data_IF_813354952875
#
_entry.id   IF_813354952875
#
_cell.length_a   1.000
_cell.length_b   1.000
_cell.length_c   1.000
_cell.angle_alpha   90.00
_cell.angle_beta   90.00
_cell.angle_gamma   90.00
#
_symmetry.space_group_name_H-M   'P 1'
#
loop_
_entity.id
_entity.type
_entity.pdbx_description
1 polymer ?
#
# COMPACT_ATOMS: atom_id res chain seq x y z
N UNK A 1 73.39 -58.79 11.68
CA UNK A 1 74.17 -59.29 10.85
C UNK A 1 73.19 -58.69 9.72
N UNK A 2 73.67 -57.92 8.58
CA UNK A 2 73.83 -57.30 7.08
C UNK A 2 72.56 -58.44 6.30
N UNK A 3 71.97 -58.06 5.45
CA UNK A 3 72.30 -57.53 4.05
C UNK A 3 71.26 -57.17 3.19
N UNK A 4 71.45 -55.26 2.81
CA UNK A 4 71.17 -54.50 1.64
C UNK A 4 70.74 -55.16 0.21
N UNK A 5 70.00 -55.34 -0.53
CA UNK A 5 70.68 -54.95 -1.88
C UNK A 5 69.88 -53.42 -2.76
N UNK A 6 70.55 -53.21 -3.42
CA UNK A 6 70.74 -51.74 -4.63
C UNK A 6 69.44 -51.86 -5.90
N UNK A 7 69.43 -50.53 -6.08
CA UNK A 7 68.29 -50.40 -7.31
C UNK A 7 69.01 -50.53 -8.76
N UNK A 8 67.83 -50.37 -9.31
CA UNK A 8 68.26 -50.00 -11.20
C UNK A 8 67.57 -48.76 -11.45
N UNK A 9 68.36 -48.54 -12.05
CA UNK A 9 67.72 -46.85 -13.34
C UNK A 9 67.36 -46.59 -14.46
N UNK A 10 67.00 -45.33 -14.85
CA UNK A 10 66.00 -45.71 -15.45
C UNK A 10 66.12 -45.29 -17.13
N UNK A 11 65.30 -45.30 -17.85
CA UNK A 11 65.16 -45.54 -18.90
C UNK A 11 65.02 -44.33 -20.15
N UNK A 12 64.76 -43.90 -20.79
CA UNK A 12 65.11 -42.63 -21.96
C UNK A 12 63.97 -41.92 -22.60
N UNK A 13 63.35 -40.82 -22.89
CA UNK A 13 61.80 -40.22 -23.47
C UNK A 13 62.01 -40.77 -25.15
N UNK A 14 60.64 -40.60 -25.25
CA UNK A 14 60.53 -40.34 -26.70
C UNK A 14 59.25 -39.43 -27.12
N UNK A 15 59.52 -38.92 -28.10
CA UNK A 15 58.95 -37.18 -28.81
C UNK A 15 57.77 -37.53 -29.49
N UNK A 16 56.73 -36.27 -29.40
CA UNK A 16 55.29 -35.91 -29.80
C UNK A 16 55.17 -35.50 -31.49
N UNK A 17 53.72 -35.97 -31.52
CA UNK A 17 53.00 -35.16 -32.54
C UNK A 17 52.12 -34.43 -32.15
N UNK A 18 51.89 -33.05 -33.38
CA UNK A 18 51.38 -31.89 -32.42
C UNK A 18 49.74 -31.95 -32.82
N UNK A 19 49.14 -30.74 -32.24
CA UNK A 19 47.31 -30.72 -31.98
C UNK A 19 46.61 -30.01 -32.82
N UNK A 20 45.27 -30.46 -33.35
CA UNK A 20 44.75 -30.06 -33.73
C UNK A 20 43.62 -28.97 -32.71
N UNK A 21 43.51 -27.64 -33.38
CA UNK A 21 42.62 -26.49 -33.02
C UNK A 21 41.24 -27.08 -33.20
N UNK A 22 40.45 -27.16 -31.55
CA UNK A 22 39.03 -27.42 -32.14
C UNK A 22 38.29 -26.27 -31.51
N UNK A 23 37.83 -25.22 -32.46
CA UNK A 23 36.77 -23.88 -32.64
C UNK A 23 35.75 -24.45 -31.79
N UNK A 24 35.22 -24.23 -30.64
CA UNK A 24 33.94 -23.93 -29.78
C UNK A 24 33.83 -22.49 -30.03
N UNK A 25 32.21 -22.69 -30.28
CA UNK A 25 31.35 -21.29 -30.16
C UNK A 25 30.94 -21.11 -28.85
N UNK A 26 31.31 -19.89 -28.75
CA UNK A 26 31.11 -19.37 -27.33
C UNK A 26 29.10 -19.13 -27.56
N UNK A 27 28.38 -20.00 -27.21
CA UNK A 27 27.05 -20.01 -26.97
C UNK A 27 26.52 -18.53 -25.90
N UNK A 28 26.78 -17.35 -26.42
CA UNK A 28 26.74 -16.26 -25.52
C UNK A 28 25.02 -16.13 -24.80
N UNK A 29 24.68 -17.28 -24.25
CA UNK A 29 23.35 -17.23 -24.08
C UNK A 29 23.43 -16.12 -22.60
N UNK A 30 22.69 -14.57 -22.48
CA UNK A 30 23.14 -13.68 -21.40
C UNK A 30 21.95 -14.27 -20.44
N UNK A 31 22.45 -14.72 -19.37
CA UNK A 31 21.82 -14.63 -17.76
C UNK A 31 21.62 -13.52 -17.43
N UNK A 32 19.64 -13.93 -17.47
CA UNK A 32 19.32 -12.73 -16.78
C UNK A 32 19.58 -12.20 -15.86
N UNK A 33 19.73 -10.74 -15.74
CA UNK A 33 20.28 -9.74 -14.72
C UNK A 33 19.17 -10.14 -13.76
N UNK A 34 18.86 -10.36 -12.54
CA UNK A 34 18.80 -10.53 -11.76
C UNK A 34 18.95 -9.00 -10.71
N UNK A 35 18.27 -7.90 -11.61
CA UNK A 35 18.02 -6.81 -11.01
C UNK A 35 17.81 -6.72 -9.43
N UNK A 36 18.33 -6.19 -8.59
CA UNK A 36 18.17 -6.07 -6.84
C UNK A 36 17.00 -5.20 -7.18
N UNK A 37 15.81 -5.79 -6.59
CA UNK A 37 15.12 -4.39 -7.02
C UNK A 37 14.87 -3.30 -6.33
N UNK A 38 14.98 -2.03 -7.04
CA UNK A 38 15.38 -0.66 -6.63
C UNK A 38 14.68 -0.15 -5.79
N UNK A 39 13.51 -1.04 -5.26
CA UNK A 39 12.52 -0.90 -4.34
C UNK A 39 12.19 -1.59 -2.79
N UNK A 40 12.44 -0.98 -1.74
CA UNK A 40 12.43 -2.02 -1.19
C UNK A 40 11.15 -3.07 -0.54
N UNK A 41 10.26 -2.17 -1.22
CA UNK A 41 8.96 -2.70 -1.33
C UNK A 41 8.43 -4.06 -2.17
N UNK A 42 9.21 -4.43 -3.45
CA UNK A 42 9.35 -5.27 -4.25
C UNK A 42 9.84 -6.40 -3.46
N UNK A 43 10.62 -6.73 -2.63
CA UNK A 43 11.50 -7.17 -2.35
C UNK A 43 10.75 -7.99 -1.35
N UNK A 44 9.98 -7.45 -0.01
CA UNK A 44 8.98 -7.92 0.70
C UNK A 44 7.80 -8.85 -0.22
N UNK A 45 7.41 -8.80 -1.52
CA UNK A 45 6.57 -9.46 -2.66
C UNK A 45 6.88 -10.47 -2.86
N UNK A 46 8.80 -10.65 -3.21
CA UNK A 46 9.07 -11.96 -3.26
C UNK A 46 9.08 -12.77 -2.60
N UNK A 47 8.91 -12.78 -1.51
CA UNK A 47 9.10 -13.74 -0.35
C UNK A 47 7.88 -14.62 0.43
N UNK A 48 6.66 -13.99 -0.08
CA UNK A 48 5.50 -14.45 0.27
C UNK A 48 5.07 -13.70 1.86
N UNK A 49 5.67 -12.68 2.54
CA UNK A 49 5.63 -12.35 3.97
C UNK A 49 4.90 -10.94 3.49
N UNK A 50 4.07 -10.47 3.35
CA UNK A 50 3.31 -9.30 3.95
C UNK A 50 2.89 -9.26 4.84
N UNK A 51 3.50 -7.83 5.45
CA UNK A 51 3.82 -7.59 6.91
C UNK A 51 2.11 -7.29 7.72
N UNK A 52 1.38 -7.46 7.01
CA UNK A 52 -0.17 -7.64 7.69
C UNK A 52 -0.34 -9.10 7.40
N UNK A 53 0.04 -10.18 6.98
CA UNK A 53 -0.36 -11.22 7.09
C UNK A 53 0.64 -11.72 8.25
N UNK A 54 0.92 -11.21 9.11
CA UNK A 54 1.66 -11.86 10.39
C UNK A 54 0.23 -11.98 11.76
N UNK A 55 1.31 -13.30 12.36
CA UNK A 55 0.21 -13.91 13.29
C UNK A 55 -0.22 -13.13 14.40
N UNK A 56 0.55 -11.59 14.66
CA UNK A 56 -0.04 -10.22 15.72
C UNK A 56 -1.44 -9.83 15.43
N UNK A 57 -1.03 -9.47 13.95
CA UNK A 57 -2.45 -9.17 13.46
C UNK A 57 -3.80 -9.69 13.09
N UNK A 58 -3.42 -11.18 12.40
CA UNK A 58 -4.69 -12.08 12.91
C UNK A 58 -4.85 -12.48 14.06
N UNK A 59 -3.94 -12.71 15.13
CA UNK A 59 -4.38 -13.08 15.96
C UNK A 59 -5.45 -11.45 17.36
N UNK A 60 -5.18 -10.56 16.99
CA UNK A 60 -5.57 -9.57 17.76
C UNK A 60 -7.22 -9.32 16.96
N UNK A 61 -6.68 -9.04 15.71
CA UNK A 61 -8.67 -9.26 15.19
C UNK A 61 -9.27 -10.51 15.43
N UNK A 62 -9.00 -11.61 15.85
CA UNK A 62 -9.48 -12.27 16.03
C UNK A 62 -10.10 -12.36 17.43
N UNK A 63 -9.36 -11.75 18.17
CA UNK A 63 -9.30 -11.54 19.73
C UNK A 63 -10.71 -10.70 19.56
N UNK A 64 -10.74 -9.84 18.79
CA UNK A 64 -11.70 -8.48 18.59
C UNK A 64 -10.69 -7.43 19.68
N UNK A 65 -9.63 -7.23 20.43
CA UNK A 65 -9.09 -6.63 20.42
C UNK A 65 -7.31 -6.79 21.05
N UNK A 66 -6.64 -5.63 21.43
CA UNK A 66 -5.28 -5.33 21.17
C UNK A 66 -4.63 -5.98 22.43
N UNK A 67 -3.56 -5.51 22.83
CA UNK A 67 -2.53 -4.61 22.50
C UNK A 67 -2.14 -5.54 20.54
N UNK A 68 -2.09 -4.26 20.07
CA UNK A 68 -1.19 -3.93 18.92
C UNK A 68 -0.89 -3.09 18.36
N UNK A 69 0.43 -2.95 17.94
CA UNK A 69 1.18 -1.59 17.27
C UNK A 69 2.09 -1.53 16.41
N UNK A 70 2.13 -0.41 15.82
CA UNK A 70 3.25 -0.48 14.84
C UNK A 70 4.82 0.13 16.04
N UNK A 71 5.81 -0.77 15.91
CA UNK A 71 7.22 -0.93 16.69
C UNK A 71 7.70 -0.08 15.05
N UNK A 72 8.64 1.39 15.54
CA UNK A 72 9.20 2.02 14.39
C UNK A 72 11.03 1.41 15.03
N UNK A 73 11.90 1.10 13.89
CA UNK A 73 13.51 0.73 14.38
C UNK A 73 13.95 1.40 14.92
N UNK A 74 13.42 2.92 15.88
CA UNK A 74 13.52 3.89 17.25
C UNK A 74 13.30 3.03 18.49
N UNK A 75 12.65 1.98 18.12
CA UNK A 75 11.76 1.17 19.39
C UNK A 75 10.65 2.14 19.60
N UNK A 76 10.13 2.87 19.33
CA UNK A 76 8.84 3.71 19.43
C UNK A 76 7.78 2.71 19.51
N UNK A 77 6.96 2.42 19.85
CA UNK A 77 5.79 2.20 19.98
C UNK A 77 4.32 3.11 19.26
N UNK A 78 3.83 2.76 18.53
CA UNK A 78 2.24 3.67 17.66
C UNK A 78 1.37 2.53 18.05
N UNK A 79 0.31 3.03 19.09
CA UNK A 79 -0.93 1.92 19.21
C UNK A 79 -1.51 1.96 17.97
N UNK A 80 -2.33 0.14 18.00
CA UNK A 80 -3.47 0.43 16.79
C UNK A 80 -4.64 0.08 17.50
N UNK A 81 -5.88 0.75 17.05
CA UNK A 81 -6.94 1.00 17.42
C UNK A 81 -8.15 -0.57 17.43
N UNK A 82 -7.71 -1.97 17.61
CA UNK A 82 -7.89 -2.82 17.00
C UNK A 82 -9.49 -3.33 17.67
N UNK A 83 -9.70 -2.28 18.80
CA UNK A 83 -11.39 -2.43 19.34
C UNK A 83 -12.23 -1.61 18.67
N UNK A 84 -11.95 -0.31 17.91
CA UNK A 84 -12.50 0.62 17.34
C UNK A 84 -12.75 -0.27 15.76
N UNK A 85 -11.62 -1.04 15.42
CA UNK A 85 -11.77 -1.86 13.92
C UNK A 85 -12.63 -2.55 14.03
N UNK A 86 -12.57 -3.45 15.18
CA UNK A 86 -13.96 -4.57 15.14
C UNK A 86 -14.82 -4.22 15.84
N UNK A 87 -15.31 -3.05 16.26
CA UNK A 87 -16.38 -2.63 16.59
C UNK A 87 -17.42 -2.31 15.53
N UNK A 88 -18.74 -1.77 15.50
CA UNK A 88 -19.27 -1.30 13.81
C UNK A 88 -18.85 0.54 13.87
N UNK A 89 -19.26 0.99 12.60
CA UNK A 89 -19.00 2.34 12.66
C UNK A 89 -19.86 3.52 13.92
N UNK A 90 -18.74 4.04 14.22
CA UNK A 90 -19.15 5.37 15.64
C UNK A 90 -19.80 6.45 14.63
N UNK A 91 -20.09 7.16 15.40
CA UNK A 91 -20.51 8.42 14.95
C UNK A 91 -19.72 9.61 14.20
N UNK A 92 -18.42 9.35 14.43
CA UNK A 92 -17.61 9.82 13.76
C UNK A 92 -17.27 9.30 12.76
N UNK A 93 -17.25 7.91 12.53
CA UNK A 93 -17.21 7.14 11.03
C UNK A 93 -18.25 7.55 10.47
N UNK A 94 -20.19 7.75 10.85
CA UNK A 94 -20.87 8.22 10.41
C UNK A 94 -20.86 9.36 9.80
N UNK A 95 -19.52 10.15 10.20
CA UNK A 95 -19.69 11.27 9.09
C UNK A 95 -19.05 11.70 8.31
N UNK A 96 -17.79 10.48 8.05
CA UNK A 96 -17.56 10.38 6.99
C UNK A 96 -18.53 9.80 5.74
N UNK A 97 -19.12 9.03 6.38
CA UNK A 97 -20.22 8.13 5.57
C UNK A 97 -21.05 8.71 4.75
N UNK A 98 -21.30 9.60 5.29
CA UNK A 98 -22.26 10.63 5.44
C UNK A 98 -21.60 12.19 3.48
N UNK A 99 -20.57 12.07 3.78
CA UNK A 99 -19.73 12.58 2.53
C UNK A 99 -19.64 11.88 1.33
N UNK A 100 -19.57 10.53 1.35
CA UNK A 100 -19.45 9.65 0.69
C UNK A 100 -20.65 10.05 -0.29
N UNK A 101 -20.14 9.50 -1.83
CA UNK A 101 -21.20 10.13 -3.25
C UNK A 101 -20.38 8.61 -4.07
N UNK A 102 -21.91 8.30 -4.42
CA UNK A 102 -21.43 6.61 -5.35
C UNK A 102 -20.95 5.55 -4.85
N UNK A 103 -20.52 4.79 -5.82
CA UNK A 103 -19.82 3.32 -5.29
C UNK A 103 -18.37 3.76 -4.56
N UNK A 104 -18.20 3.15 -3.38
CA UNK A 104 -17.14 3.35 -2.32
C UNK A 104 -16.09 2.26 -2.30
N UNK A 105 -15.02 2.89 -2.75
CA UNK A 105 -13.36 2.14 -2.23
C UNK A 105 -13.19 2.15 -0.76
N UNK A 106 -13.12 1.21 -0.10
CA UNK A 106 -12.05 1.51 1.61
C UNK A 106 -11.31 0.89 1.48
N UNK A 107 -9.77 1.72 1.59
CA UNK A 107 -8.61 1.39 1.19
C UNK A 107 -7.58 0.99 2.48
N UNK A 108 -7.49 -0.28 3.14
CA UNK A 108 -7.06 -0.83 3.89
C UNK A 108 -8.01 -0.94 5.03
N UNK A 109 -8.93 -1.16 4.27
CA UNK A 109 -10.59 -1.58 5.02
C UNK A 109 -10.66 -2.42 6.34
N UNK A 110 -9.89 -3.08 6.90
CA UNK A 110 -9.59 -4.12 8.01
C UNK A 110 -10.60 -4.85 8.37
N UNK A 111 -11.02 -4.77 9.71
CA UNK A 111 -11.97 -6.01 9.44
C UNK A 111 -13.37 -5.34 9.33
N UNK A 112 -13.78 -4.14 8.43
CA UNK A 112 -14.59 -3.84 7.50
C UNK A 112 -16.07 -3.11 7.96
N UNK A 113 -15.73 -2.27 9.14
CA UNK A 113 -16.82 -1.62 9.61
C UNK A 113 -16.98 -0.83 9.16
N UNK A 114 -16.17 -0.04 7.97
CA UNK A 114 -17.12 0.58 7.05
C UNK A 114 -17.77 0.23 6.12
N UNK A 115 -17.07 -0.64 5.54
CA UNK A 115 -17.73 -1.65 4.24
C UNK A 115 -19.03 -2.27 4.85
N UNK A 116 -19.22 -2.54 5.95
CA UNK A 116 -20.38 -3.44 6.34
C UNK A 116 -21.66 -1.41 6.42
N UNK A 117 -20.98 -1.07 6.82
CA UNK A 117 -21.78 0.32 7.39
C UNK A 117 -22.60 1.11 6.55
N UNK A 118 -21.53 0.87 4.78
CA UNK A 118 -22.01 1.54 4.15
C UNK A 118 -22.93 0.82 3.36
N UNK A 119 -23.09 -0.42 3.06
CA UNK A 119 -23.85 -2.06 3.04
C UNK A 119 -25.34 -1.85 3.98
N UNK A 120 -24.75 -1.27 4.62
CA UNK A 120 -26.13 -0.90 5.54
C UNK A 120 -27.36 0.15 5.30
N UNK A 121 -26.17 1.02 4.72
CA UNK A 121 -26.48 2.93 4.23
C UNK A 121 -27.38 2.27 2.97
N UNK A 122 -27.09 1.13 2.35
CA UNK A 122 -27.56 1.18 0.74
C UNK A 122 -26.57 1.49 -0.19
N UNK A 123 -25.21 1.85 0.13
CA UNK A 123 -24.50 2.67 -0.88
C UNK A 123 -23.35 1.42 -1.09
N UNK A 124 -22.79 1.19 -2.55
CA UNK A 124 -22.10 -0.12 -3.24
C UNK A 124 -20.82 0.53 -2.56
N UNK A 125 -20.46 -0.88 -2.17
CA UNK A 125 -19.06 -0.58 -1.29
C UNK A 125 -18.06 -1.98 -1.56
N UNK A 126 -16.75 -1.58 -1.93
CA UNK A 126 -15.52 -2.69 -1.59
C UNK A 126 -14.51 -2.48 -0.93
N UNK A 127 -14.03 -3.30 0.08
CA UNK A 127 -12.66 -3.15 0.95
C UNK A 127 -11.70 -3.78 0.54
N UNK A 128 -10.70 -3.22 0.28
CA UNK A 128 -9.36 -3.89 0.29
C UNK A 128 -8.32 -3.87 0.70
N UNK A 129 -7.97 -5.08 1.58
CA UNK A 129 -6.66 -5.17 2.14
C UNK A 129 -6.10 -6.29 1.67
N UNK A 130 -4.54 -6.12 2.81
CA UNK A 130 -3.59 -6.92 2.13
C UNK A 130 -3.56 -8.20 2.95
N UNK A 131 -3.99 -8.08 4.05
CA UNK A 131 -4.18 -9.45 4.99
C UNK A 131 -5.94 -10.09 5.29
N UNK A 132 -5.37 -11.58 4.69
CA UNK A 132 -6.57 -12.47 4.26
C UNK A 132 -7.36 -12.84 5.88
N UNK A 133 -6.71 -12.29 6.96
CA UNK A 133 -7.42 -12.29 8.08
C UNK A 133 -8.86 -11.08 8.28
N UNK A 134 -8.23 -9.70 7.95
CA UNK A 134 -8.88 -9.09 8.17
C UNK A 134 -10.54 -8.84 6.81
N UNK A 135 -10.01 -9.32 5.84
CA UNK A 135 -10.88 -9.45 4.44
C UNK A 135 -12.04 -10.70 4.81
N UNK A 136 -11.51 -11.99 5.25
CA UNK A 136 -12.51 -12.35 6.08
C UNK A 136 -13.27 -12.52 7.03
N UNK A 137 -12.99 -11.50 7.95
CA UNK A 137 -13.89 -10.98 8.74
C UNK A 137 -14.75 -9.74 8.69
N UNK A 138 -14.60 -9.20 7.04
CA UNK A 138 -15.18 -8.30 6.34
C UNK A 138 -16.46 -8.61 5.71
N UNK A 139 -15.99 -10.26 5.38
CA UNK A 139 -17.21 -11.49 4.35
C UNK A 139 -18.08 -11.65 5.06
N UNK A 140 -17.34 -12.18 6.69
CA UNK A 140 -18.36 -12.97 7.37
C UNK A 140 -19.26 -11.65 8.02
N UNK A 141 -19.21 -10.60 8.23
CA UNK A 141 -19.94 -9.38 7.98
C UNK A 141 -20.70 -9.15 7.40
N UNK A 142 -21.09 -9.87 6.13
CA UNK A 142 -21.77 -9.14 5.09
C UNK A 142 -21.21 -8.36 4.34
N UNK A 143 -19.87 -7.58 4.42
CA UNK A 143 -19.12 -6.53 3.55
C UNK A 143 -18.62 -7.30 2.55
N UNK A 144 -18.58 -6.66 1.11
CA UNK A 144 -17.76 -7.38 0.09
C UNK A 144 -16.03 -6.64 0.22
N UNK A 145 -14.88 -7.82 0.40
CA UNK A 145 -14.01 -7.54 0.10
C UNK A 145 -13.11 -8.38 -0.88
N UNK A 146 -11.95 -7.41 -1.15
CA UNK A 146 -10.89 -7.97 -1.99
C UNK A 146 -9.21 -8.04 -1.30
N UNK A 147 -8.93 -9.65 -1.29
CA UNK A 147 -7.37 -9.12 -0.66
C UNK A 147 -6.41 -8.76 -1.19
N UNK A 148 -5.92 -7.81 -1.78
CA UNK A 148 -4.89 -7.49 -2.72
C UNK A 148 -4.68 -5.99 -2.22
N UNK A 149 -3.14 -5.45 -2.69
CA UNK A 149 -2.69 -4.19 -2.16
C UNK A 149 -3.89 -3.07 -3.06
N UNK A 150 -3.37 -1.76 -2.53
CA UNK A 150 -4.27 -0.79 -3.21
C UNK A 150 -3.62 -0.74 -4.56
N UNK A 151 -2.40 -0.43 -4.46
CA UNK A 151 -0.96 -0.44 -5.87
C UNK A 151 -1.19 -1.94 -6.60
N UNK A 152 -2.08 -2.48 -6.90
CA UNK A 152 -2.21 -3.93 -7.56
C UNK A 152 -3.77 -3.05 -8.40
N UNK A 153 -3.49 -3.95 -9.72
CA UNK A 153 -5.04 -3.36 -10.64
C UNK A 153 -6.05 -3.73 -9.51
N UNK A 154 -7.22 -2.94 -9.77
CA UNK A 154 -8.64 -3.14 -8.65
C UNK A 154 -9.91 -2.95 -9.82
N UNK A 155 -10.77 -3.91 -8.78
CA UNK A 155 -12.34 -3.61 -9.62
C UNK A 155 -12.66 -2.01 -9.92
N UNK A 156 -13.33 -1.60 -11.52
CA UNK A 156 -13.99 -0.65 -11.15
C UNK A 156 -12.74 0.65 -10.95
N UNK A 157 -11.48 0.65 -11.36
CA UNK A 157 -10.55 1.78 -11.67
C UNK A 157 -11.44 2.75 -12.63
N UNK A 158 -10.95 3.98 -12.04
CA UNK A 158 -11.78 5.39 -12.99
C UNK A 158 -13.52 5.06 -12.60
N UNK A 159 -13.91 4.44 -11.76
CA UNK A 159 -15.39 4.65 -11.26
C UNK A 159 -15.92 4.69 -10.12
N UNK A 160 -14.69 4.65 -9.23
CA UNK A 160 -15.33 4.90 -7.50
C UNK A 160 -15.78 6.34 -7.83
N UNK A 161 -16.61 6.20 -7.15
CA UNK A 161 -17.41 7.72 -6.74
C UNK A 161 -16.92 8.73 -5.34
N UNK A 162 -16.02 7.39 -4.66
CA UNK A 162 -15.82 7.76 -3.30
C UNK A 162 -14.61 6.64 -2.96
N UNK A 163 -13.28 7.22 -1.86
CA UNK A 163 -12.06 6.15 -1.49
C UNK A 163 -11.88 6.82 -0.12
N UNK A 164 -11.62 5.74 0.69
CA UNK A 164 -11.82 6.19 1.99
C UNK A 164 -10.29 5.80 2.82
N UNK A 165 -9.65 6.65 3.15
CA UNK A 165 -8.46 6.63 4.21
C UNK A 165 -8.12 6.68 5.16
N UNK A 166 -9.00 6.08 6.30
CA UNK A 166 -9.06 6.04 7.37
C UNK A 166 -7.95 5.28 8.49
N UNK A 167 -8.54 5.77 9.60
CA UNK A 167 -7.23 5.21 10.62
C UNK A 167 -5.82 4.91 10.74
N UNK A 168 -5.47 6.13 9.97
CA UNK A 168 -4.15 6.08 9.27
C UNK A 168 -4.00 5.82 7.92
N UNK A 169 -4.34 5.57 7.44
CA UNK A 169 -4.13 4.88 6.33
C UNK A 169 -3.58 5.86 5.05
N UNK A 170 -3.59 6.53 5.05
CA UNK A 170 -2.64 7.66 4.46
C UNK A 170 -1.65 7.52 4.80
N UNK A 171 -0.96 6.42 5.48
CA UNK A 171 0.62 5.70 6.05
C UNK A 171 0.47 4.61 4.95
N UNK A 172 -0.17 3.91 4.17
CA UNK A 172 -0.28 2.74 3.38
C UNK A 172 0.81 2.93 2.23
N UNK A 173 1.32 1.86 2.75
CA UNK A 173 2.90 1.81 1.20
C UNK A 173 3.51 3.10 1.52
N UNK A 174 3.73 3.69 2.70
CA UNK A 174 4.95 4.77 3.59
C UNK A 174 5.04 6.23 2.46
N UNK A 175 4.77 6.09 1.31
CA UNK A 175 4.93 7.27 0.40
C UNK A 175 3.61 7.90 -0.02
N UNK A 176 3.13 8.90 0.89
CA UNK A 176 1.53 9.34 0.86
C UNK A 176 1.06 10.01 -0.40
N UNK A 177 2.65 10.57 -0.95
CA UNK A 177 2.22 11.24 -2.52
C UNK A 177 2.01 9.85 -3.46
N UNK A 178 2.80 8.75 -3.38
CA UNK A 178 2.43 7.80 -4.46
C UNK A 178 1.12 7.38 -4.08
N UNK A 179 0.27 7.44 -2.53
CA UNK A 179 -0.69 6.96 -2.55
C UNK A 179 -1.95 7.91 -3.26
N UNK A 180 -2.02 8.97 -2.60
CA UNK A 180 -2.51 10.20 -3.39
C UNK A 180 -3.00 9.77 -4.86
N UNK A 181 -1.85 10.04 -6.01
CA UNK A 181 -1.60 9.72 -7.15
C UNK A 181 -2.12 7.96 -7.57
N UNK A 182 -2.13 7.55 -7.06
CA UNK A 182 -2.77 6.08 -6.84
C UNK A 182 -4.31 6.41 -7.05
N UNK A 183 -4.88 6.60 -5.67
CA UNK A 183 -6.19 6.77 -5.32
C UNK A 183 -6.83 8.05 -6.61
N UNK A 184 -6.29 8.61 -7.73
CA UNK A 184 -6.94 9.38 -8.03
C UNK A 184 -6.92 8.66 -9.60
N UNK A 185 -6.21 7.65 -9.47
CA UNK A 185 -6.37 6.50 -11.11
C UNK A 185 -7.81 5.80 -10.70
N UNK A 186 -7.67 5.89 -8.96
CA UNK A 186 -9.22 4.86 -8.65
C UNK A 186 -10.24 5.65 -9.19
N UNK A 187 -10.63 6.77 -8.72
CA UNK A 187 -11.59 7.47 -8.70
C UNK A 187 -12.53 7.87 -10.46
N UNK A 188 -13.21 8.01 -10.10
CA UNK A 188 -13.84 8.71 -10.95
C UNK A 188 -13.61 9.79 -11.43
N UNK A 189 -14.37 10.60 -12.35
CA UNK A 189 -13.85 12.01 -12.72
C UNK A 189 -14.90 12.81 -11.79
N UNK A 190 -14.23 13.79 -10.70
CA UNK A 190 -15.48 14.00 -9.62
C UNK A 190 -15.34 13.12 -8.68
N UNK A 191 -14.61 12.25 -8.42
CA UNK A 191 -14.94 11.50 -7.12
C UNK A 191 -13.97 12.42 -6.21
N UNK A 192 -14.26 11.94 -4.58
CA UNK A 192 -14.33 11.94 -3.91
C UNK A 192 -13.24 11.54 -2.52
N UNK A 193 -12.28 11.68 -2.28
CA UNK A 193 -11.71 10.80 -1.06
C UNK A 193 -11.61 11.73 -0.10
N UNK A 194 -11.96 10.85 0.84
CA UNK A 194 -11.89 10.97 2.27
C UNK A 194 -11.16 10.80 2.87
N UNK A 195 -10.24 11.26 3.68
CA UNK A 195 -9.21 10.94 4.55
C UNK A 195 -9.24 11.28 6.03
N UNK A 196 -8.61 10.76 6.80
CA UNK A 196 -8.83 10.89 7.94
C UNK A 196 -7.34 11.60 8.45
N UNK A 197 -6.68 12.69 9.12
CA UNK A 197 -5.56 13.07 9.59
C UNK A 197 -5.23 13.05 11.06
N UNK A 198 -3.93 12.50 10.76
CA UNK A 198 -3.21 12.14 12.37
C UNK A 198 -3.54 13.17 13.41
N UNK A 199 -4.10 12.83 14.79
CA UNK A 199 -4.26 14.27 15.50
C UNK A 199 -2.83 15.24 16.14
N UNK A 200 -2.34 14.57 15.99
CA UNK A 200 -1.02 15.61 15.79
C UNK A 200 -0.06 16.11 14.78
N UNK A 201 0.20 16.98 14.38
CA UNK A 201 0.47 18.16 13.36
C UNK A 201 2.24 17.32 13.35
N UNK A 202 2.26 16.20 12.00
CA UNK A 202 3.35 15.45 12.24
C UNK A 202 3.20 15.10 10.20
N UNK A 203 4.92 14.83 9.75
CA UNK A 203 4.84 14.76 8.16
C UNK A 203 6.23 14.18 8.86
N UNK A 204 5.74 12.58 8.60
CA UNK A 204 6.77 11.64 9.11
C UNK A 204 6.44 10.46 8.24
N UNK A 205 8.06 9.61 7.83
CA UNK A 205 8.04 8.54 7.07
C UNK A 205 9.49 7.60 7.59
N UNK A 206 8.92 6.15 7.92
CA UNK A 206 9.51 5.65 8.79
C UNK A 206 8.94 3.93 8.26
N UNK A 207 10.38 3.09 8.98
CA UNK A 207 10.08 1.54 8.89
C UNK A 207 9.60 1.23 9.87
N UNK A 208 8.70 0.54 10.27
CA UNK A 208 7.83 -0.26 10.86
C UNK A 208 7.60 -1.42 10.82
N UNK A 209 7.35 -2.47 12.05
CA UNK A 209 6.71 -4.01 12.20
C UNK A 209 5.62 -3.88 13.18
N UNK A 210 5.06 -4.93 12.89
CA UNK A 210 3.96 -5.14 13.92
C UNK A 210 4.14 -5.62 14.96
N UNK A 211 3.83 -5.76 16.01
CA UNK A 211 4.11 -5.87 17.21
C UNK A 211 2.98 -6.03 18.34
N UNK A 212 3.20 -7.29 19.32
CA UNK A 212 1.70 -7.57 20.08
C UNK A 212 2.44 -7.15 21.16
N UNK A 213 3.01 -6.55 22.18
CA UNK A 213 4.02 -6.12 23.12
C UNK A 213 4.50 -7.78 23.90
N UNK A 214 4.29 -8.57 23.61
CA UNK A 214 4.96 -9.37 23.98
C UNK A 214 6.49 -9.65 24.17
N UNK A 215 6.57 -9.19 23.40
CA UNK A 215 8.51 -9.39 23.24
C UNK A 215 8.84 -10.80 22.77
N UNK A 216 8.08 -11.51 21.61
CA UNK A 216 8.21 -12.55 21.81
C UNK A 216 9.52 -12.63 20.55
N UNK A 217 10.34 -13.47 20.38
CA UNK A 217 11.28 -13.60 19.35
C UNK A 217 10.78 -13.88 17.74
N UNK A 218 9.62 -14.37 17.56
CA UNK A 218 9.04 -14.17 16.42
C UNK A 218 8.52 -12.66 15.89
N UNK A 219 8.43 -11.62 16.91
CA UNK A 219 8.18 -10.51 16.27
C UNK A 219 9.15 -9.17 16.33
N UNK A 220 10.53 -9.88 16.64
CA UNK A 220 11.81 -9.54 16.56
C UNK A 220 12.71 -9.64 15.29
N UNK A 221 11.57 -10.25 14.46
CA UNK A 221 12.13 -11.33 13.12
C UNK A 221 10.95 -10.74 12.05
N UNK A 222 9.87 -9.83 12.24
CA UNK A 222 8.86 -9.47 11.30
C UNK A 222 9.35 -8.57 10.63
N UNK A 223 8.77 -8.74 9.42
CA UNK A 223 9.47 -7.84 8.44
C UNK A 223 9.14 -6.26 8.21
N UNK A 224 10.25 -5.45 8.25
CA UNK A 224 10.18 -3.78 8.35
C UNK A 224 9.58 -3.78 7.25
N UNK A 225 8.62 -2.50 6.95
CA UNK A 225 7.55 -2.09 6.03
C UNK A 225 7.57 -0.58 6.33
N UNK A 226 7.46 0.26 4.71
CA UNK A 226 7.30 1.50 4.94
C UNK A 226 5.55 2.14 5.29
N UNK A 227 5.66 2.71 6.67
CA UNK A 227 4.75 3.76 6.76
C UNK A 227 4.98 5.19 6.70
N UNK A 228 3.67 5.81 6.82
CA UNK A 228 3.88 7.27 6.59
C UNK A 228 3.08 8.11 8.32
N UNK A 229 3.08 9.33 8.47
CA UNK A 229 1.67 9.45 9.25
C UNK A 229 1.74 11.46 8.95
N UNK A 230 0.74 11.84 8.61
CA UNK A 230 0.27 12.95 8.11
C UNK A 230 -0.45 13.82 8.93
N UNK A 231 -0.37 14.89 9.67
CA UNK A 231 -1.21 15.69 10.43
C UNK A 231 -1.64 16.59 8.96
N UNK A 232 -2.74 17.35 9.93
CA UNK A 232 -3.56 18.18 8.75
C UNK A 232 -3.24 19.26 8.15
N UNK A 233 -1.96 19.87 8.42
CA UNK A 233 -1.52 20.80 7.55
C UNK A 233 -0.15 19.58 6.91
N UNK A 234 -0.10 18.73 7.12
CA UNK A 234 1.10 18.25 6.01
C UNK A 234 -0.09 17.61 5.28
N UNK A 235 -1.21 16.91 5.72
CA UNK A 235 -1.98 16.03 4.58
C UNK A 235 -2.90 17.09 3.62
N UNK A 236 -3.02 18.47 4.20
CA UNK A 236 -3.46 19.75 2.85
C UNK A 236 -2.36 19.93 1.91
N UNK A 237 -1.17 20.42 2.65
CA UNK A 237 -0.15 20.77 2.02
C UNK A 237 -0.11 19.60 0.99
N UNK A 238 0.29 18.53 1.20
CA UNK A 238 0.61 17.35 -0.04
C UNK A 238 -0.54 17.06 -0.76
N UNK A 239 -1.93 17.18 -0.64
CA UNK A 239 -3.43 17.13 -0.96
C UNK A 239 -2.65 17.81 -2.06
N UNK A 240 -2.17 19.60 -1.92
CA UNK A 240 -2.88 20.61 -3.37
C UNK A 240 -1.61 20.29 -4.01
N UNK A 241 -0.33 19.60 -3.86
CA UNK A 241 1.18 19.79 -4.41
C UNK A 241 0.09 18.25 -5.20
N UNK A 242 -0.10 17.20 -5.01
CA UNK A 242 -0.37 16.19 -5.57
C UNK A 242 -1.53 16.44 -6.79
N UNK A 243 -2.38 17.65 -6.87
CA UNK A 243 -3.37 18.05 -7.64
C UNK A 243 -4.57 17.94 -7.04
N UNK A 244 -4.76 17.84 -5.62
CA UNK A 244 -5.97 17.59 -4.87
C UNK A 244 -6.95 19.15 -4.30
N UNK A 245 -7.80 19.31 -4.47
CA UNK A 245 -8.43 20.51 -3.90
C UNK A 245 -9.47 20.19 -2.74
N UNK A 246 -8.95 20.63 -1.36
CA UNK A 246 -9.43 20.24 -0.19
C UNK A 246 -10.66 21.02 -0.68
N UNK A 247 -12.27 20.08 -0.38
CA UNK A 247 -13.62 20.40 -0.37
C UNK A 247 -13.99 21.04 1.04
N UNK A 248 -13.60 19.82 1.79
CA UNK A 248 -14.43 20.33 3.34
C UNK A 248 -13.36 20.00 4.34
N UNK A 249 -12.64 20.65 5.52
CA UNK A 249 -12.20 20.01 6.63
C UNK A 249 -13.32 20.00 8.19
N UNK A 250 -13.63 18.93 8.91
CA UNK A 250 -14.20 18.94 9.75
C UNK A 250 -13.63 17.54 11.12
N UNK A 251 -14.05 18.05 12.28
CA UNK A 251 -13.33 17.46 13.33
C UNK A 251 -14.87 16.82 13.77
N UNK A 252 -14.78 15.05 14.16
CA UNK A 252 -15.48 14.93 14.88
C UNK A 252 -14.76 13.92 16.08
N UNK A 253 -15.25 13.83 16.63
CA UNK A 253 -14.85 12.47 17.95
C UNK A 253 -13.39 12.95 18.40
N UNK A 254 -13.14 13.82 18.43
CA UNK A 254 -11.41 13.98 18.46
C UNK A 254 -10.41 13.77 16.88
N UNK A 255 -11.18 13.23 16.23
CA UNK A 255 -10.22 12.86 14.69
C UNK A 255 -10.48 14.23 14.05
N UNK A 256 -9.89 13.89 12.97
CA UNK A 256 -9.59 15.58 12.24
C UNK A 256 -9.53 14.58 10.76
N UNK A 257 -10.45 15.18 9.26
CA UNK A 257 -10.34 14.78 8.32
C UNK A 257 -10.76 15.50 6.89
N UNK A 258 -10.15 15.39 5.94
CA UNK A 258 -10.38 16.02 4.91
C UNK A 258 -11.16 15.50 3.73
N UNK A 259 -11.94 16.32 3.16
CA UNK A 259 -12.85 16.09 1.26
C UNK A 259 -11.90 16.30 0.91
N UNK A 260 -11.38 15.83 -0.37
CA UNK A 260 -10.34 15.55 -1.65
C UNK A 260 -11.14 16.03 -2.89
N UNK A 261 -11.12 17.10 -3.54
CA UNK A 261 -11.33 16.19 -5.10
C UNK A 261 -10.59 16.20 -5.89
N UNK A 262 -10.21 15.22 -6.87
CA UNK A 262 -8.68 15.35 -7.69
C UNK A 262 -9.74 16.68 -8.49
N UNK A 263 -8.74 17.55 -8.94
CA UNK A 263 -8.90 18.14 -9.79
C UNK A 263 -9.04 18.07 -10.98
N UNK A 264 -9.69 18.80 -12.07
CA UNK A 264 -10.21 18.49 -13.22
C UNK A 264 -8.57 18.76 -14.34
N UNK A 265 -8.17 17.41 -15.39
CA UNK A 265 -7.36 17.81 -15.83
C UNK A 265 -7.06 18.90 -16.46
N UNK A 266 -6.11 19.60 -16.84
CA UNK A 266 -5.81 20.74 -17.47
C UNK A 266 -6.83 21.22 -19.06
N UNK A 267 -6.72 20.01 -19.44
CA UNK A 267 -7.19 19.80 -20.57
C UNK A 267 -9.19 20.07 -20.92
N UNK A 268 -9.47 19.48 -19.65
CA UNK A 268 -10.92 19.77 -19.01
C UNK A 268 -11.53 20.76 -18.90
N UNK A 269 -10.53 21.86 -18.14
CA UNK A 269 -10.60 22.97 -18.01
C UNK A 269 -10.60 24.35 -19.63
N UNK A 270 -9.49 23.39 -20.47
CA UNK A 270 -9.25 24.41 -21.84
C UNK A 270 -10.54 23.67 -22.91
N UNK A 271 -11.34 22.46 -22.97
CA UNK A 271 -12.61 21.92 -23.10
C UNK A 271 -13.62 23.09 -22.90
N UNK A 272 -13.83 23.01 -21.44
CA UNK A 272 -14.65 24.05 -20.91
C UNK A 272 -14.80 24.89 -21.09
N UNK A 273 -13.64 25.87 -21.22
CA UNK A 273 -13.43 27.35 -21.46
C UNK A 273 -13.47 27.77 -23.02
N UNK A 274 -13.41 26.28 -23.90
CA UNK A 274 -13.59 26.94 -25.67
C UNK A 274 -14.80 26.66 -25.62
N UNK A 275 -15.77 25.85 -25.35
CA UNK A 275 -17.09 25.21 -25.46
C UNK A 275 -18.14 26.39 -24.94
N UNK A 276 -17.42 27.44 -23.91
CA UNK A 276 -17.79 29.32 -23.58
C UNK A 276 -18.10 29.84 -24.29
N UNK A 277 -16.88 29.83 -25.13
CA UNK A 277 -16.22 31.14 -25.85
C UNK A 277 -17.13 30.82 -26.75
N UNK A 278 -17.42 29.52 -27.60
CA UNK A 278 -17.89 29.14 -28.86
C UNK A 278 -19.24 29.80 -28.71
N UNK A 279 -19.95 29.28 -27.54
CA UNK A 279 -21.71 29.47 -27.32
C UNK A 279 -21.64 30.99 -27.50
N UNK A 280 -20.58 31.78 -26.33
CA UNK A 280 -20.85 33.51 -26.71
C UNK A 280 -20.47 33.89 -28.61
N UNK A 281 -19.82 33.63 -29.01
CA UNK A 281 -19.68 34.00 -30.22
C UNK A 281 -20.61 33.48 -31.35
N UNK A 282 -21.73 32.49 -30.78
CA UNK A 282 -22.30 32.55 -31.65
C UNK A 282 -23.87 33.17 -30.98
N UNK A 283 -23.97 33.65 -30.73
CA UNK A 283 -25.11 34.75 -29.87
C UNK A 283 -25.02 36.10 -30.16
N UNK A 284 -23.79 37.07 -30.75
CA UNK A 284 -23.32 37.80 -31.21
C UNK A 284 -23.21 37.99 -32.89
N UNK A 285 -23.35 36.56 -33.14
CA UNK A 285 -23.89 36.62 -35.39
C UNK A 285 -25.38 36.47 -35.38
N UNK A 286 -26.05 36.77 -34.64
CA UNK A 286 -28.07 36.86 -35.02
C UNK A 286 -28.25 38.27 -34.60
#
# INVERSE_FOLDING_TARGET
MTVSPHPPTPHPPTPHPPTPHSSTPHSSTPRPRTAAPENPGDAAEATGRHPWRTDPYTRALRAGRGPLFLRRADGRLLPLEVERWCAGADEADLTVLRRCTGAVLDIGCGPGRLVTALAELGRPALGVDTAPAAVGHTRERGGAALCRSVFEPLPGEGRWGSALLIDGNIGVGGDPAALLARVRELLAPGGLLLAEAAPAEVEERFQVRLDDGSGARSERHAPLFPWARLGRRALRALAGREGWTVVEEWSAYGRFFLSLRAAAPAAAIEAVTSAVADTASSHERS
#
